data_IF_860215324290
#
_entry.id   IF_860215324290
#
_cell.length_a   1.000
_cell.length_b   1.000
_cell.length_c   1.000
_cell.angle_alpha   90.00
_cell.angle_beta   90.00
_cell.angle_gamma   90.00
#
_symmetry.space_group_name_H-M   'P 1'
#
loop_
_entity.id
_entity.type
_entity.pdbx_description
1 polymer ?
#
# COMPACT_ATOMS: atom_id res chain seq x y z
N UNK A 1 -24.01 -12.79 -6.42
CA UNK A 1 -23.71 -13.47 -5.86
C UNK A 1 -25.02 -13.57 -5.18
N UNK A 2 -24.90 -15.07 -4.25
CA UNK A 2 -26.43 -15.25 -3.44
C UNK A 2 -25.72 -16.31 -2.16
N UNK A 3 -26.58 -15.73 -1.58
CA UNK A 3 -26.38 -16.29 -0.20
C UNK A 3 -27.45 -16.43 0.91
N UNK A 4 -27.88 -17.00 1.81
CA UNK A 4 -28.37 -16.98 3.03
C UNK A 4 -28.05 -16.27 4.63
N UNK A 5 -26.57 -16.13 4.17
CA UNK A 5 -26.06 -15.95 5.44
C UNK A 5 -25.61 -17.13 6.26
N UNK A 6 -25.80 -17.95 6.01
CA UNK A 6 -25.53 -19.83 6.41
C UNK A 6 -24.71 -20.59 6.47
N UNK A 7 -24.25 -21.61 7.04
CA UNK A 7 -23.18 -21.81 7.45
C UNK A 7 -23.17 -23.33 7.17
N UNK A 8 -22.21 -23.86 6.31
CA UNK A 8 -21.94 -25.70 6.74
C UNK A 8 -21.25 -25.78 7.94
N UNK A 9 -21.64 -26.29 8.71
CA UNK A 9 -21.37 -26.80 10.29
C UNK A 9 -20.05 -27.97 9.80
N UNK A 10 -18.91 -27.57 10.07
CA UNK A 10 -17.75 -28.38 10.12
C UNK A 10 -17.36 -29.05 11.55
N UNK A 11 -17.52 -30.22 12.01
CA UNK A 11 -17.71 -31.44 12.69
C UNK A 11 -15.93 -31.74 12.77
N UNK A 12 -15.46 -31.71 11.83
CA UNK A 12 -13.95 -32.73 11.91
C UNK A 12 -13.24 -31.27 12.43
N UNK A 13 -12.41 -31.58 13.45
CA UNK A 13 -11.94 -30.48 13.87
C UNK A 13 -10.41 -30.78 13.37
N UNK A 14 -10.18 -31.98 12.75
CA UNK A 14 -8.68 -32.33 12.04
C UNK A 14 -8.97 -31.23 10.77
N UNK A 15 -9.90 -30.60 10.66
CA UNK A 15 -9.30 -29.67 9.19
C UNK A 15 -9.39 -28.11 10.08
N UNK A 16 -9.43 -28.11 10.72
CA UNK A 16 -9.25 -26.79 11.17
C UNK A 16 -8.18 -26.41 12.08
N UNK A 17 -7.40 -25.37 11.52
CA UNK A 17 -5.94 -25.11 11.73
C UNK A 17 -6.34 -24.27 13.48
N UNK A 18 -5.40 -25.23 14.09
CA UNK A 18 -5.51 -25.38 15.50
C UNK A 18 -4.46 -24.02 16.13
N UNK A 19 -3.53 -23.95 15.13
CA UNK A 19 -2.42 -22.41 15.33
C UNK A 19 -3.14 -21.60 15.44
N UNK A 20 -4.46 -20.99 15.10
CA UNK A 20 -5.25 -19.96 14.78
C UNK A 20 -6.29 -19.96 15.61
N UNK A 21 -7.07 -21.33 15.51
CA UNK A 21 -8.49 -21.31 16.19
C UNK A 21 -8.28 -22.08 17.33
N UNK A 22 -8.36 -21.04 18.95
CA UNK A 22 -8.37 -22.34 19.90
C UNK A 22 -9.64 -23.20 19.75
N UNK A 23 -9.26 -24.18 19.82
CA UNK A 23 -10.83 -25.42 19.85
C UNK A 23 -11.45 -25.79 20.67
N UNK A 24 -10.68 -25.18 21.73
CA UNK A 24 -10.90 -25.67 23.53
C UNK A 24 -11.59 -24.77 24.07
N UNK A 25 -11.55 -23.38 22.93
CA UNK A 25 -12.37 -22.01 23.68
C UNK A 25 -13.75 -21.83 22.87
N UNK A 26 -14.08 -23.19 21.81
CA UNK A 26 -15.42 -22.61 20.53
C UNK A 26 -16.06 -23.07 21.72
N UNK A 27 -17.66 -22.47 21.45
CA UNK A 27 -18.88 -22.84 22.25
C UNK A 27 -19.19 -24.75 21.87
N UNK A 28 -19.68 -25.29 22.51
CA UNK A 28 -20.38 -26.28 22.03
C UNK A 28 -21.44 -25.88 21.61
N UNK A 29 -22.01 -26.53 20.59
CA UNK A 29 -23.94 -26.68 19.94
C UNK A 29 -24.58 -27.30 21.00
N UNK A 30 -26.44 -27.09 21.28
CA UNK A 30 -27.21 -27.56 22.08
C UNK A 30 -26.97 -29.07 22.36
N UNK A 31 -26.34 -29.33 21.40
CA UNK A 31 -25.66 -31.48 21.65
C UNK A 31 -24.50 -31.75 22.29
N UNK A 32 -24.00 -30.42 22.74
CA UNK A 32 -22.21 -30.89 22.83
C UNK A 32 -21.36 -30.72 21.69
N UNK A 33 -21.64 -30.67 20.78
CA UNK A 33 -21.11 -30.68 19.36
C UNK A 33 -20.36 -29.34 19.54
N UNK A 34 -18.80 -29.26 18.81
CA UNK A 34 -18.06 -27.85 18.76
C UNK A 34 -18.02 -28.07 17.36
N UNK A 35 -18.49 -27.04 16.62
CA UNK A 35 -18.35 -26.48 15.50
C UNK A 35 -17.54 -24.91 14.66
N UNK A 36 -17.20 -25.14 13.47
CA UNK A 36 -16.62 -23.97 13.29
C UNK A 36 -17.91 -23.64 11.36
N UNK A 37 -17.55 -22.65 11.12
CA UNK A 37 -18.50 -22.31 9.71
C UNK A 37 -17.96 -22.05 8.61
N UNK A 38 -18.40 -22.80 7.52
CA UNK A 38 -17.98 -22.16 6.08
C UNK A 38 -19.30 -21.11 5.54
N UNK A 39 -19.12 -20.13 5.22
CA UNK A 39 -20.63 -19.78 4.76
C UNK A 39 -20.39 -20.09 3.33
N UNK A 40 -21.76 -20.70 3.06
CA UNK A 40 -21.97 -21.38 1.86
C UNK A 40 -22.95 -19.92 0.62
N UNK A 41 -21.70 -20.00 -0.10
CA UNK A 41 -22.23 -18.47 -1.14
C UNK A 41 -21.98 -19.05 -2.68
N UNK A 42 -23.24 -18.65 -3.43
CA UNK A 42 -23.29 -19.40 -4.91
C UNK A 42 -22.47 -18.03 -5.87
N UNK A 43 -22.51 -18.10 -7.08
CA UNK A 43 -22.46 -17.33 -8.13
C UNK A 43 -23.17 -17.84 -9.32
N UNK A 44 -24.19 -16.56 -9.91
CA UNK A 44 -24.62 -17.13 -11.57
C UNK A 44 -23.31 -17.44 -12.77
N UNK A 45 -23.67 -18.63 -13.15
CA UNK A 45 -22.95 -19.18 -13.81
C UNK A 45 -22.21 -18.30 -15.14
N UNK A 46 -21.96 -17.36 -15.25
CA UNK A 46 -21.48 -16.40 -15.33
C UNK A 46 -20.42 -15.55 -14.79
N UNK A 47 -21.11 -15.30 -13.86
CA UNK A 47 -19.92 -14.58 -13.09
C UNK A 47 -19.38 -15.86 -12.28
N UNK A 48 -19.29 -17.04 -11.88
CA UNK A 48 -18.64 -18.32 -11.86
C UNK A 48 -17.17 -18.33 -12.70
N UNK A 49 -17.91 -18.26 -13.91
CA UNK A 49 -17.09 -18.47 -15.25
C UNK A 49 -15.59 -17.64 -15.45
N UNK A 50 -16.03 -16.26 -15.13
CA UNK A 50 -15.72 -15.12 -15.19
C UNK A 50 -14.07 -15.29 -13.91
N UNK A 51 -14.99 -16.24 -12.82
CA UNK A 51 -14.12 -16.23 -11.32
C UNK A 51 -13.36 -17.47 -11.83
N UNK A 52 -13.74 -18.33 -11.98
CA UNK A 52 -12.57 -19.53 -12.59
C UNK A 52 -11.56 -18.77 -13.33
N UNK A 53 -11.97 -18.16 -14.36
CA UNK A 53 -11.00 -17.59 -15.61
C UNK A 53 -9.62 -16.92 -14.19
N UNK A 54 -10.03 -16.25 -13.53
CA UNK A 54 -9.45 -15.33 -12.72
C UNK A 54 -8.35 -15.80 -11.75
N UNK A 55 -8.96 -17.31 -11.30
CA UNK A 55 -7.93 -18.35 -10.24
C UNK A 55 -7.39 -19.53 -11.34
N UNK A 56 -7.09 -18.98 -12.88
CA UNK A 56 -6.90 -19.96 -13.60
C UNK A 56 -7.37 -21.09 -13.47
N UNK A 57 -8.47 -22.01 -13.01
CA UNK A 57 -9.23 -22.69 -13.61
C UNK A 57 -9.97 -23.02 -14.95
N UNK A 58 -10.20 -24.21 -15.34
CA UNK A 58 -10.97 -24.53 -16.39
C UNK A 58 -12.77 -24.86 -15.87
N UNK A 59 -13.26 -23.92 -16.31
CA UNK A 59 -14.88 -24.11 -16.00
C UNK A 59 -15.40 -25.24 -16.35
N UNK A 60 -15.21 -26.16 -17.15
CA UNK A 60 -16.16 -27.21 -17.52
C UNK A 60 -15.96 -28.56 -16.66
N UNK A 61 -14.64 -28.49 -15.84
CA UNK A 61 -13.81 -29.59 -15.19
C UNK A 61 -14.59 -28.77 -13.43
N UNK A 62 -14.71 -27.82 -13.00
CA UNK A 62 -15.20 -27.56 -11.81
C UNK A 62 -16.46 -26.91 -11.53
N UNK A 63 -17.36 -26.80 -12.91
CA UNK A 63 -18.79 -26.14 -12.29
C UNK A 63 -19.51 -27.13 -11.26
N UNK A 64 -19.45 -28.26 -11.02
CA UNK A 64 -20.51 -28.63 -10.12
C UNK A 64 -19.75 -28.81 -8.35
N UNK A 65 -17.93 -28.33 -8.52
CA UNK A 65 -17.33 -28.02 -7.29
C UNK A 65 -17.52 -26.83 -6.62
N UNK A 66 -16.99 -26.79 -5.46
CA UNK A 66 -17.05 -25.70 -4.77
C UNK A 66 -15.32 -25.03 -4.78
N UNK A 67 -15.35 -23.68 -4.38
CA UNK A 67 -14.10 -23.49 -4.69
C UNK A 67 -13.79 -22.84 -3.20
N UNK A 68 -12.87 -23.18 -2.07
CA UNK A 68 -13.08 -22.79 -0.70
C UNK A 68 -12.12 -21.37 -0.81
N UNK A 69 -12.59 -20.26 -0.93
CA UNK A 69 -12.27 -18.89 -0.51
C UNK A 69 -11.86 -19.14 1.43
N UNK A 70 -10.32 -19.39 1.25
CA UNK A 70 -10.04 -18.97 3.08
C UNK A 70 -8.64 -18.33 3.42
N UNK A 71 -8.94 -17.22 3.99
CA UNK A 71 -8.18 -16.84 4.33
C UNK A 71 -8.28 -15.79 5.52
N UNK A 72 -7.35 -16.16 6.36
CA UNK A 72 -7.50 -15.54 7.64
C UNK A 72 -6.60 -14.54 7.49
N UNK A 73 -6.88 -12.86 8.46
CA UNK A 73 -6.12 -11.79 8.52
C UNK A 73 -6.02 -11.08 9.64
N UNK A 74 -4.79 -11.37 10.56
CA UNK A 74 -5.48 -10.60 11.46
C UNK A 74 -3.63 -10.10 11.96
N UNK A 75 -3.84 -8.84 13.00
CA UNK A 75 -2.48 -8.04 13.11
C UNK A 75 -2.03 -8.41 15.02
N UNK A 76 -0.93 -9.31 14.87
CA UNK A 76 -0.80 -9.49 15.68
C UNK A 76 0.29 -8.08 16.17
N UNK A 77 -0.41 -7.93 17.01
CA UNK A 77 0.24 -6.10 17.98
C UNK A 77 1.62 -6.69 19.46
N UNK A 78 1.48 -7.73 19.41
CA UNK A 78 2.69 -8.35 19.98
C UNK A 78 4.08 -8.59 19.00
N UNK A 79 3.74 -9.09 18.02
CA UNK A 79 5.15 -9.35 17.35
C UNK A 79 5.00 -8.34 16.14
N UNK A 80 3.92 -7.24 16.23
CA UNK A 80 3.96 -5.78 14.91
C UNK A 80 4.12 -6.17 14.32
N UNK A 81 3.27 -7.35 13.26
CA UNK A 81 3.19 -7.93 12.04
C UNK A 81 1.44 -8.74 11.89
N UNK A 82 1.06 -8.12 10.51
CA UNK A 82 0.30 -8.77 9.45
C UNK A 82 -0.06 -10.25 9.92
N UNK A 83 -0.45 -11.02 9.96
CA UNK A 83 -0.51 -12.62 9.97
C UNK A 83 -1.11 -13.24 8.82
N UNK A 84 -0.90 -13.03 7.69
CA UNK A 84 -1.97 -14.18 6.73
C UNK A 84 -1.79 -15.32 6.35
N UNK A 85 -2.87 -15.91 6.92
CA UNK A 85 -3.16 -17.61 7.40
C UNK A 85 -4.17 -18.65 6.63
N UNK A 86 -4.55 -19.12 6.88
CA UNK A 86 -5.68 -20.21 6.56
C UNK A 86 -6.43 -20.18 7.86
N UNK A 87 -7.82 -20.22 7.44
CA UNK A 87 -8.57 -21.33 8.86
C UNK A 87 -8.65 -22.60 8.91
N UNK A 88 -9.33 -23.71 7.89
CA UNK A 88 -8.71 -24.76 7.40
C UNK A 88 -7.92 -25.22 6.85
N UNK A 89 -7.81 -26.85 7.21
CA UNK A 89 -6.34 -27.32 6.53
C UNK A 89 -6.74 -28.55 5.31
N UNK A 90 -8.04 -28.10 4.55
CA UNK A 90 -8.64 -28.72 3.06
C UNK A 90 -7.15 -28.05 2.16
N UNK A 91 -7.57 -29.19 1.33
CA UNK A 91 -7.05 -29.23 -0.11
C UNK A 91 -7.18 -29.42 -1.23
N UNK A 92 -6.32 -29.02 -2.49
CA UNK A 92 -7.39 -29.24 -3.33
C UNK A 92 -7.86 -31.27 -3.60
N UNK A 93 -9.11 -31.07 -4.30
CA UNK A 93 -9.73 -32.54 -4.10
C UNK A 93 -9.95 -33.14 -2.90
N UNK A 94 -10.04 -32.34 -1.16
CA UNK A 94 -10.70 -32.66 -0.66
C UNK A 94 -12.16 -32.29 -0.89
N UNK A 95 -12.97 -32.96 0.20
CA UNK A 95 -14.74 -33.31 0.19
C UNK A 95 -14.88 -32.01 1.70
N UNK A 96 -15.42 -31.22 1.27
CA UNK A 96 -16.34 -30.87 2.58
C UNK A 96 -17.34 -31.36 3.16
N UNK A 97 -17.43 -32.00 4.18
CA UNK A 97 -18.80 -32.63 4.59
C UNK A 97 -19.59 -31.91 6.00
N UNK A 98 -20.32 -31.10 6.05
CA UNK A 98 -20.77 -31.23 6.74
C UNK A 98 -22.69 -30.90 6.97
N UNK A 99 -23.31 -29.84 7.79
CA UNK A 99 -24.39 -29.63 8.00
C UNK A 99 -24.76 -28.22 7.64
N UNK A 100 -25.78 -27.95 6.65
CA UNK A 100 -25.92 -26.59 6.07
C UNK A 100 -27.53 -26.48 6.72
N UNK A 101 -27.19 -24.37 7.20
CA UNK A 101 -28.15 -24.25 7.66
C UNK A 101 -28.36 -24.54 9.19
N UNK A 102 -29.99 -23.93 9.20
CA UNK A 102 -30.72 -24.62 10.44
C UNK A 102 -31.56 -25.90 10.58
N UNK A 103 -31.92 -26.43 9.28
CA UNK A 103 -32.31 -27.71 8.80
C UNK A 103 -31.18 -28.67 8.85
N UNK A 104 -30.11 -28.13 9.10
CA UNK A 104 -29.22 -29.70 8.92
C UNK A 104 -29.06 -30.46 8.32
N UNK A 105 -29.16 -29.79 6.79
CA UNK A 105 -29.10 -30.90 5.36
C UNK A 105 -27.66 -30.89 5.61
N UNK A 106 -27.31 -32.18 5.46
CA UNK A 106 -26.23 -32.98 4.88
C UNK A 106 -25.27 -32.38 3.62
N UNK A 107 -24.47 -32.21 3.92
CA UNK A 107 -23.57 -31.62 2.57
C UNK A 107 -22.06 -32.46 2.32
N UNK A 108 -22.15 -32.28 0.77
CA UNK A 108 -20.73 -32.77 0.78
C UNK A 108 -20.34 -32.30 -0.79
N UNK A 109 -19.63 -31.34 -0.61
CA UNK A 109 -18.87 -31.02 -1.82
C UNK A 109 -17.54 -30.99 -2.03
N UNK A 110 -17.16 -31.16 -3.21
CA UNK A 110 -15.80 -31.30 -3.42
C UNK A 110 -15.17 -30.16 -3.87
N UNK A 111 -13.67 -29.56 -3.21
CA UNK A 111 -13.19 -28.89 -3.36
C UNK A 111 -12.11 -28.86 -4.45
N UNK A 112 -12.77 -27.98 -5.47
CA UNK A 112 -11.63 -27.65 -7.10
C UNK A 112 -10.13 -27.26 -6.39
N UNK A 113 -10.77 -26.09 -5.98
CA UNK A 113 -9.49 -25.04 -5.58
C UNK A 113 -9.47 -24.20 -4.08
N UNK A 114 -8.71 -23.98 -3.22
CA UNK A 114 -8.35 -23.34 -2.10
C UNK A 114 -7.66 -22.08 -2.60
N UNK A 115 -8.13 -20.83 -2.02
CA UNK A 115 -7.81 -19.62 -2.62
C UNK A 115 -7.86 -18.72 -2.08
N UNK A 116 -6.85 -17.64 -2.21
CA UNK A 116 -6.81 -16.14 -1.59
C UNK A 116 -7.76 -15.14 -2.20
N UNK A 117 -7.91 -15.67 -3.33
CA UNK A 117 -8.67 -14.64 -4.42
C UNK A 117 -9.90 -14.62 -4.42
N UNK A 118 -10.16 -13.26 -4.10
CA UNK A 118 -11.84 -13.08 -4.10
C UNK A 118 -12.66 -12.92 -5.04
N UNK A 119 -14.12 -13.66 -5.09
CA UNK A 119 -14.99 -13.30 -6.39
C UNK A 119 -15.20 -11.99 -5.94
N UNK A 120 -15.97 -10.89 -7.01
CA UNK A 120 -16.13 -9.84 -6.67
C UNK A 120 -17.40 -10.08 -5.90
N UNK A 121 -17.73 -8.80 -5.06
CA UNK A 121 -19.36 -8.46 -4.18
C UNK A 121 -19.05 -9.68 -2.78
N UNK A 122 -17.47 -10.36 -2.88
CA UNK A 122 -17.80 -11.02 -1.41
C UNK A 122 -16.06 -9.83 -0.50
N UNK A 123 -16.37 -9.46 0.72
CA UNK A 123 -16.21 -9.07 1.82
C UNK A 123 -14.77 -9.44 2.17
N UNK A 124 -13.73 -8.62 2.76
CA UNK A 124 -12.71 -9.52 3.69
C UNK A 124 -13.22 -9.75 4.90
N UNK A 125 -13.00 -11.19 5.54
CA UNK A 125 -13.19 -11.28 6.58
C UNK A 125 -12.17 -11.23 7.64
N UNK A 126 -12.04 -10.32 8.50
CA UNK A 126 -10.89 -10.05 9.32
C UNK A 126 -10.78 -11.61 10.76
N UNK A 127 -12.19 -12.17 10.56
CA UNK A 127 -11.83 -13.43 11.85
C UNK A 127 -12.19 -14.42 11.24
N UNK A 128 -12.23 -16.10 11.93
CA UNK A 128 -12.61 -17.10 11.20
C UNK A 128 -13.64 -17.42 10.52
N UNK A 129 -13.07 -18.15 9.59
CA UNK A 129 -14.24 -18.91 8.82
C UNK A 129 -14.11 -18.35 7.21
N UNK A 130 -14.67 -18.90 6.41
CA UNK A 130 -13.70 -18.88 4.84
C UNK A 130 -15.59 -19.05 4.53
N UNK A 131 -15.39 -18.62 2.97
CA UNK A 131 -16.70 -19.08 1.96
C UNK A 131 -16.00 -20.29 0.69
N UNK A 132 -17.48 -21.19 0.88
CA UNK A 132 -17.50 -22.29 -0.03
C UNK A 132 -18.19 -21.43 -1.32
N UNK A 133 -17.96 -21.22 -2.18
CA UNK A 133 -18.30 -20.48 -3.46
C UNK A 133 -18.11 -21.62 -4.43
N UNK A 134 -20.05 -21.66 -5.09
CA UNK A 134 -20.25 -22.59 -5.90
C UNK A 134 -21.44 -21.84 -6.64
N UNK A 135 -21.36 -22.68 -8.13
CA UNK A 135 -22.00 -22.10 -9.21
C UNK A 135 -23.62 -22.52 -8.65
N UNK A 136 -24.18 -21.49 -9.19
CA UNK A 136 -26.00 -21.48 -8.37
C UNK A 136 -26.46 -22.63 -9.24
N UNK A 137 -26.09 -22.81 -10.36
CA UNK A 137 -27.17 -23.51 -11.33
C UNK A 137 -26.89 -25.41 -10.86
N UNK A 138 -26.22 -25.25 -10.44
CA UNK A 138 -25.42 -26.63 -9.53
C UNK A 138 -26.40 -27.35 -8.26
N UNK A 139 -26.35 -26.01 -7.62
CA UNK A 139 -26.59 -25.86 -6.13
C UNK A 139 -27.91 -25.52 -5.86
N UNK A 140 -28.82 -25.73 -6.74
CA UNK A 140 -30.45 -25.32 -6.66
C UNK A 140 -31.35 -25.86 -4.98
N UNK A 141 -30.76 -26.91 -4.75
CA UNK A 141 -31.06 -27.50 -3.47
C UNK A 141 -31.40 -26.39 -2.09
N UNK A 142 -30.46 -25.31 -1.81
CA UNK A 142 -30.19 -24.43 -1.06
C UNK A 142 -30.73 -23.36 -1.37
N UNK A 143 -31.46 -22.87 -1.89
CA UNK A 143 -32.31 -22.22 -2.43
C UNK A 143 -32.29 -21.03 -2.07
N UNK A 144 -30.41 -20.57 -2.43
CA UNK A 144 -29.90 -19.17 -2.01
C UNK A 144 -30.56 -17.85 -2.96
N UNK A 145 -30.60 -17.24 -1.95
CA UNK A 145 -31.31 -15.76 -2.22
C UNK A 145 -30.20 -14.61 -2.78
N UNK A 146 -30.37 -13.96 -3.33
CA UNK A 146 -29.61 -12.73 -4.02
C UNK A 146 -29.10 -11.89 -2.92
N UNK A 147 -27.93 -11.52 -2.77
CA UNK A 147 -28.07 -10.43 -1.77
C UNK A 147 -26.87 -9.62 -2.56
N UNK A 148 -26.44 -10.11 -3.55
CA UNK A 148 -25.57 -8.63 -3.87
C UNK A 148 -25.42 -8.59 -5.71
N UNK A 149 -25.92 -7.84 -6.57
CA UNK A 149 -25.82 -7.62 -7.74
C UNK A 149 -24.96 -6.40 -8.00
N UNK A 150 -23.30 -7.24 -9.13
CA UNK A 150 -23.38 -6.26 -9.29
C UNK A 150 -23.26 -5.86 -10.76
N UNK A 151 -23.75 -4.64 -11.33
CA UNK A 151 -23.87 -4.23 -12.67
C UNK A 151 -22.57 -3.66 -12.79
N UNK A 152 -22.00 -3.87 -14.56
CA UNK A 152 -21.07 -2.35 -14.98
C UNK A 152 -21.54 -1.85 -15.96
N UNK A 153 -21.61 -0.53 -16.12
CA UNK A 153 -21.91 0.22 -16.84
C UNK A 153 -21.06 1.80 -17.03
N UNK A 154 -21.01 2.28 -18.53
CA UNK A 154 -20.32 3.52 -18.60
C UNK A 154 -20.65 4.69 -17.75
N UNK A 155 -22.04 4.52 -17.30
CA UNK A 155 -22.61 5.56 -16.60
C UNK A 155 -23.06 5.21 -15.57
N UNK A 156 -22.35 5.22 -14.44
CA UNK A 156 -22.86 4.56 -13.12
C UNK A 156 -23.69 5.59 -12.15
N UNK A 157 -23.10 6.94 -12.38
CA UNK A 157 -24.09 7.56 -11.45
C UNK A 157 -25.66 8.10 -12.23
N UNK A 158 -25.78 7.56 -13.17
CA UNK A 158 -27.07 7.48 -13.81
C UNK A 158 -27.87 6.27 -13.09
N UNK A 159 -26.96 5.65 -13.36
CA UNK A 159 -27.85 4.24 -13.18
C UNK A 159 -28.44 4.37 -11.52
N UNK A 160 -27.43 5.04 -10.85
CA UNK A 160 -27.50 4.71 -9.71
C UNK A 160 -28.53 5.77 -8.98
N UNK A 161 -28.71 6.72 -9.49
CA UNK A 161 -30.01 7.90 -9.72
C UNK A 161 -31.20 7.32 -10.02
N UNK A 162 -31.57 6.50 -10.97
CA UNK A 162 -32.57 5.52 -11.67
C UNK A 162 -32.98 4.66 -10.64
N UNK A 163 -32.09 3.33 -9.97
CA UNK A 163 -31.99 2.88 -9.46
C UNK A 163 -32.35 3.15 -7.81
N UNK A 164 -32.41 4.26 -7.60
CA UNK A 164 -32.76 4.95 -6.07
C UNK A 164 -34.33 5.72 -6.02
N UNK A 165 -34.25 6.06 -7.46
CA UNK A 165 -35.92 6.39 -7.64
C UNK A 165 -36.59 5.50 -8.13
N UNK A 166 -36.55 4.17 -8.75
CA UNK A 166 -37.41 3.11 -8.63
C UNK A 166 -37.59 2.34 -7.42
N UNK A 167 -36.40 2.33 -7.23
CA UNK A 167 -36.24 1.34 -5.90
C UNK A 167 -35.11 1.95 -4.53
N UNK A 168 -36.53 2.50 -4.00
CA UNK A 168 -35.93 3.37 -2.40
C UNK A 168 -35.07 2.49 -1.30
N UNK A 169 -35.93 1.47 -1.83
CA UNK A 169 -35.36 0.28 -0.50
C UNK A 169 -33.92 -0.23 -0.83
N UNK A 170 -33.25 0.12 -2.27
CA UNK A 170 -32.05 -0.80 -2.28
C UNK A 170 -30.90 -0.08 -1.87
N UNK A 171 -29.87 -0.61 -1.66
CA UNK A 171 -28.73 -0.05 -1.00
C UNK A 171 -28.07 -0.58 -2.20
N UNK A 172 -27.51 0.80 -3.03
CA UNK A 172 -26.58 1.08 -4.11
C UNK A 172 -25.36 1.12 -3.42
N UNK A 173 -24.03 0.95 -4.54
CA UNK A 173 -22.97 0.76 -3.87
C UNK A 173 -21.98 1.50 -4.92
N UNK A 174 -21.56 2.66 -5.28
CA UNK A 174 -21.33 3.36 -6.39
C UNK A 174 -19.77 3.31 -6.11
N UNK A 175 -19.32 2.40 -7.06
CA UNK A 175 -17.59 2.28 -6.54
C UNK A 175 -17.06 3.41 -7.53
N UNK A 176 -17.07 3.72 -8.28
CA UNK A 176 -16.81 4.66 -9.53
C UNK A 176 -16.33 6.09 -8.43
N UNK A 177 -18.02 6.65 -8.28
CA UNK A 177 -18.08 7.53 -7.47
C UNK A 177 -17.10 7.31 -5.87
N UNK A 178 -17.13 6.55 -5.23
CA UNK A 178 -15.93 6.49 -3.98
C UNK A 178 -14.70 6.41 -4.33
N UNK A 179 -14.29 5.79 -5.65
CA UNK A 179 -12.84 6.00 -6.07
C UNK A 179 -12.51 7.58 -6.58
N UNK A 180 -13.52 8.13 -7.30
CA UNK A 180 -13.06 9.71 -7.06
C UNK A 180 -13.51 10.44 -5.92
N UNK A 181 -14.38 10.58 -5.15
CA UNK A 181 -13.99 10.52 -3.74
C UNK A 181 -12.71 10.12 -3.17
N UNK A 182 -11.80 9.28 -3.18
CA UNK A 182 -11.04 8.73 -2.37
C UNK A 182 -9.52 9.51 -2.76
N UNK A 183 -9.76 9.94 -4.78
CA UNK A 183 -8.79 10.70 -5.40
C UNK A 183 -8.75 11.94 -4.88
N UNK A 184 -9.88 12.49 -4.85
CA UNK A 184 -9.71 14.23 -3.98
C UNK A 184 -9.62 14.26 -2.92
N UNK A 185 -9.50 12.74 -1.49
CA UNK A 185 -9.03 13.29 -0.44
C UNK A 185 -7.66 12.99 -0.33
N UNK A 186 -7.13 12.37 -1.41
CA UNK A 186 -5.76 11.95 -1.54
C UNK A 186 -5.08 13.30 -2.02
N UNK A 187 -5.39 13.88 -3.17
CA UNK A 187 -5.37 14.71 -3.82
C UNK A 187 -5.23 16.16 -2.87
N UNK A 188 -6.06 16.06 -1.99
CA UNK A 188 -5.78 17.17 -0.43
C UNK A 188 -4.40 17.38 -0.06
N UNK A 189 -4.16 15.94 0.89
CA UNK A 189 -3.32 15.04 0.93
C UNK A 189 -1.96 15.71 0.57
N UNK A 190 -2.06 15.19 -0.78
CA UNK A 190 -0.64 15.76 -1.33
C UNK A 190 -0.52 16.70 -1.78
N UNK A 191 -1.74 17.88 -1.50
CA UNK A 191 -1.28 19.32 -1.58
C UNK A 191 -0.82 19.73 -0.86
N UNK A 192 -1.12 19.38 0.24
CA UNK A 192 -0.73 19.79 1.66
C UNK A 192 0.81 19.04 1.84
N UNK A 193 1.27 17.81 1.94
CA UNK A 193 2.45 17.62 1.78
C UNK A 193 3.33 18.42 1.08
N UNK A 194 2.83 18.65 -0.13
CA UNK A 194 3.64 19.80 -0.82
C UNK A 194 4.06 20.84 -0.46
N UNK A 195 3.00 21.73 -0.42
CA UNK A 195 2.81 22.85 0.35
C UNK A 195 4.13 22.71 1.42
N UNK A 196 3.95 21.48 2.39
CA UNK A 196 5.01 21.76 3.90
C UNK A 196 6.62 21.34 3.52
N UNK A 197 6.35 20.69 2.24
CA UNK A 197 7.60 19.79 2.09
C UNK A 197 8.56 21.35 0.94
N UNK A 198 7.66 21.69 0.57
CA UNK A 198 8.00 23.29 -0.48
C UNK A 198 8.57 24.28 0.34
N UNK A 199 7.79 24.63 1.74
CA UNK A 199 8.71 25.24 2.93
C UNK A 199 9.43 25.20 3.92
N UNK A 200 9.48 23.66 3.76
CA UNK A 200 11.17 22.99 4.45
C UNK A 200 12.21 23.55 3.29
N UNK A 201 11.94 22.68 2.39
CA UNK A 201 13.05 23.17 1.04
C UNK A 201 13.58 24.41 0.67
N UNK A 202 12.52 25.92 1.13
CA UNK A 202 12.91 27.23 1.17
C UNK A 202 13.91 27.34 2.86
N UNK A 203 13.10 26.81 3.55
CA UNK A 203 14.57 26.97 4.22
C UNK A 203 15.34 26.38 4.72
N UNK A 204 15.54 25.40 4.12
CA UNK A 204 17.15 24.69 3.70
C UNK A 204 17.91 25.26 2.72
N UNK A 205 17.21 25.45 1.42
CA UNK A 205 17.67 26.29 0.82
C UNK A 205 18.41 28.01 0.94
N UNK A 206 17.78 28.58 1.96
CA UNK A 206 17.91 30.04 2.68
C UNK A 206 19.14 29.35 3.26
N UNK A 207 19.46 28.54 4.33
CA UNK A 207 20.43 28.34 5.28
C UNK A 207 21.49 27.87 4.66
N UNK A 208 21.51 26.98 3.67
CA UNK A 208 22.72 26.27 2.53
C UNK A 208 23.06 27.90 1.98
N UNK A 209 22.88 28.61 1.39
CA UNK A 209 23.06 30.33 0.54
C UNK A 209 23.46 30.70 1.75
N UNK A 210 23.13 30.90 2.69
CA UNK A 210 23.23 32.00 4.43
C UNK A 210 25.04 31.12 4.72
N UNK A 211 25.23 30.05 4.50
CA UNK A 211 26.17 29.05 4.99
C UNK A 211 27.55 29.81 4.05
N UNK A 212 26.96 29.06 2.74
CA UNK A 212 27.68 29.21 1.73
C UNK A 212 28.26 30.24 1.74
N UNK A 213 27.57 31.52 1.68
CA UNK A 213 28.01 32.54 1.42
C UNK A 213 29.16 33.11 2.28
N UNK A 214 28.91 32.97 3.73
CA UNK A 214 29.46 33.55 4.85
C UNK A 214 30.65 32.40 5.07
N UNK A 215 30.88 31.79 4.41
CA UNK A 215 32.23 30.69 4.00
C UNK A 215 33.04 31.32 3.45
N UNK A 216 32.45 31.87 2.29
CA UNK A 216 33.28 32.07 0.88
C UNK A 216 33.86 33.88 1.59
N UNK A 217 32.81 34.50 2.01
CA UNK A 217 33.34 35.53 2.50
C UNK A 217 34.26 35.88 3.99
N UNK A 218 34.45 34.92 4.73
CA UNK A 218 35.20 34.42 5.42
C UNK A 218 36.20 33.92 5.09
N UNK A 219 36.55 33.07 3.98
CA UNK A 219 38.16 32.71 3.13
C UNK A 219 38.36 33.80 2.40
N UNK A 220 37.57 34.84 1.80
CA UNK A 220 38.54 36.01 1.24
C UNK A 220 39.87 36.27 0.99
N UNK A 221 40.36 36.59 2.05
CA UNK A 221 41.59 36.60 2.33
C UNK A 221 42.92 35.37 1.88
N UNK A 222 42.15 34.06 2.18
CA UNK A 222 43.01 32.81 1.94
C UNK A 222 42.35 33.09 -0.28
N UNK A 223 41.73 33.12 -0.79
CA UNK A 223 41.48 33.03 -1.88
C UNK A 223 42.11 34.31 -2.91
N UNK A 224 42.46 35.37 -2.28
CA UNK A 224 43.19 36.56 -2.49
C UNK A 224 44.80 36.45 -2.35
N UNK A 225 45.65 36.03 -1.25
CA UNK A 225 46.91 35.18 -1.11
C UNK A 225 46.72 34.24 -2.47
N UNK A 226 46.14 33.03 -2.67
CA UNK A 226 46.38 32.21 -3.23
C UNK A 226 46.17 32.66 -4.89
N UNK A 227 45.15 33.84 -5.29
CA UNK A 227 45.44 34.51 -6.93
C UNK A 227 46.88 35.83 -7.13
N UNK A 228 47.52 36.21 -5.70
CA UNK A 228 48.36 36.56 -5.22
C UNK A 228 49.52 36.00 -5.76
N UNK A 229 49.98 34.58 -5.30
CA UNK A 229 51.05 33.36 -5.90
C UNK A 229 50.67 33.48 -7.17
N UNK A 230 49.74 33.39 -8.00
CA UNK A 230 49.86 33.77 -9.14
C UNK A 230 48.69 32.47 -9.62
N UNK A 231 47.55 32.13 -8.95
CA UNK A 231 46.46 31.02 -8.89
C UNK A 231 45.76 31.93 -10.04
N UNK A 232 45.42 30.80 -11.54
CA UNK A 232 44.47 31.56 -12.63
C UNK A 232 43.08 31.42 -11.84
N UNK A 233 42.34 32.20 -12.95
CA UNK A 233 40.60 31.82 -12.32
C UNK A 233 39.99 30.47 -12.85
N UNK A 234 40.57 29.97 -13.72
CA UNK A 234 40.37 28.54 -14.19
C UNK A 234 40.90 27.35 -12.83
N UNK A 235 42.32 27.48 -12.48
CA UNK A 235 42.43 26.89 -11.27
C UNK A 235 41.31 26.89 -9.95
N UNK A 236 41.25 28.15 -9.86
CA UNK A 236 40.39 28.77 -8.58
C UNK A 236 39.32 28.25 -8.30
N UNK A 237 38.64 28.42 -10.00
CA UNK A 237 37.09 27.33 -9.93
C UNK A 237 36.88 26.20 -9.94
N UNK A 238 38.36 25.11 -10.48
CA UNK A 238 38.43 23.89 -10.67
C UNK A 238 38.56 23.79 -8.79
N UNK A 239 39.07 24.40 -7.97
CA UNK A 239 39.69 23.83 -6.38
C UNK A 239 38.05 24.04 -5.72
N UNK A 240 37.45 25.23 -6.02
CA UNK A 240 36.04 25.26 -5.43
C UNK A 240 34.91 24.55 -5.91
N UNK A 241 35.11 24.28 -7.17
CA UNK A 241 33.69 22.90 -7.60
C UNK A 241 34.11 21.68 -7.07
N UNK A 242 35.30 20.72 -7.09
CA UNK A 242 35.82 20.00 -6.31
C UNK A 242 35.55 19.95 -5.00
N UNK A 243 35.60 21.37 -4.04
CA UNK A 243 35.23 21.41 -2.87
C UNK A 243 33.59 21.28 -2.57
N UNK A 244 33.19 21.64 -3.51
CA UNK A 244 31.41 22.05 -3.35
C UNK A 244 31.43 20.80 -3.59
N UNK A 245 31.36 19.59 -4.37
CA UNK A 245 31.30 18.51 -4.79
C UNK A 245 31.35 17.73 -3.58
N UNK A 246 32.15 17.68 -2.71
CA UNK A 246 33.34 16.83 -1.93
C UNK A 246 31.91 17.12 -0.56
N UNK A 247 31.53 18.61 0.07
CA UNK A 247 30.73 18.77 0.93
C UNK A 247 29.43 18.26 0.48
N UNK A 248 28.80 18.28 -0.87
CA UNK A 248 27.81 18.05 -1.18
C UNK A 248 27.13 16.75 -1.31
N UNK A 249 28.20 15.84 -1.60
CA UNK A 249 28.22 14.19 -1.70
C UNK A 249 28.38 13.84 -0.14
N UNK A 250 28.96 14.34 0.64
CA UNK A 250 28.95 14.04 2.28
C UNK A 250 27.53 14.25 2.64
N UNK A 251 27.04 15.33 2.00
CA UNK A 251 25.65 16.27 3.41
C UNK A 251 24.98 15.10 2.23
N UNK A 252 24.59 14.40 1.27
CA UNK A 252 24.00 13.77 0.58
C UNK A 252 24.09 12.58 0.97
N UNK A 253 25.21 11.78 1.34
CA UNK A 253 25.52 10.56 1.91
C UNK A 253 24.32 10.44 3.51
N UNK A 254 24.70 11.20 4.32
CA UNK A 254 23.98 11.65 5.75
C UNK A 254 22.79 11.68 5.30
N UNK A 255 22.05 12.45 4.66
CA UNK A 255 20.93 13.18 4.26
C UNK A 255 19.63 11.64 3.78
N UNK A 256 20.76 10.67 2.86
CA UNK A 256 19.76 9.85 2.61
C UNK A 256 19.57 8.87 3.38
N UNK A 257 20.64 8.29 3.90
CA UNK A 257 20.64 7.67 4.96
C UNK A 257 19.89 7.91 5.89
N UNK A 258 19.74 8.85 6.70
CA UNK A 258 18.53 9.28 7.20
C UNK A 258 17.30 9.71 6.91
N UNK A 259 17.01 10.41 5.42
CA UNK A 259 15.83 10.13 4.51
C UNK A 259 15.18 8.16 4.43
N UNK A 260 16.04 7.31 4.85
CA UNK A 260 15.92 6.10 3.98
C UNK A 260 15.31 5.45 5.93
N UNK A 261 16.17 5.77 6.43
CA UNK A 261 15.71 4.98 7.68
C UNK A 261 14.17 6.02 8.26
N UNK A 262 14.03 6.90 8.26
CA UNK A 262 12.82 7.57 8.23
C UNK A 262 11.89 6.80 7.93
N UNK A 263 11.65 6.53 6.02
CA UNK A 263 10.87 6.06 5.09
C UNK A 263 10.64 4.45 5.80
N UNK A 264 11.77 3.76 6.44
CA UNK A 264 11.58 2.41 7.12
C UNK A 264 11.08 2.77 8.18
N UNK A 265 11.25 3.33 9.19
CA UNK A 265 10.35 4.21 10.44
C UNK A 265 9.00 4.01 10.28
N UNK A 266 8.54 5.24 9.16
CA UNK A 266 6.96 5.55 8.71
C UNK A 266 6.22 3.84 8.75
N UNK A 267 7.59 3.34 7.54
CA UNK A 267 6.62 2.05 7.17
C UNK A 267 6.23 0.54 7.59
N UNK A 268 7.38 0.58 9.29
CA UNK A 268 7.22 -0.04 10.01
C UNK A 268 6.01 0.66 11.52
N UNK A 269 6.12 1.62 11.32
CA UNK A 269 4.34 2.56 12.15
C UNK A 269 3.34 1.96 11.70
N UNK A 270 3.33 1.81 10.48
CA UNK A 270 1.92 2.04 9.58
C UNK A 270 1.65 0.80 8.58
N UNK A 271 2.82 0.63 7.51
CA UNK A 271 2.73 -0.06 6.54
C UNK A 271 2.90 -1.58 6.72
N UNK A 272 2.75 -2.33 7.58
CA UNK A 272 2.87 -3.45 8.62
C UNK A 272 1.13 -3.97 8.46
N UNK A 273 0.32 -2.66 9.09
CA UNK A 273 -1.20 -2.84 9.10
C UNK A 273 -1.95 -2.94 7.71
N UNK A 274 -1.09 -2.42 6.93
CA UNK A 274 -2.02 -2.15 5.48
C UNK A 274 -1.40 -3.41 4.88
N UNK A 275 -0.39 -4.32 4.70
CA UNK A 275 0.32 -5.26 3.95
C UNK A 275 1.24 -4.68 2.96
N UNK A 276 1.38 -3.24 3.43
CA UNK A 276 2.18 -2.82 1.81
C UNK A 276 3.50 -3.21 2.04
N UNK A 277 4.31 -4.06 0.79
CA UNK A 277 5.48 -4.55 0.90
C UNK A 277 6.14 -2.87 0.53
N UNK A 278 7.65 -2.94 1.44
CA UNK A 278 8.36 -1.84 1.31
C UNK A 278 8.72 -1.81 0.48
N UNK A 279 8.95 -0.30 -0.34
CA UNK A 279 9.41 0.01 -1.82
C UNK A 279 10.42 1.33 -1.81
N UNK A 280 11.60 1.23 -1.83
CA UNK A 280 12.07 2.55 -2.11
C UNK A 280 11.87 3.37 -3.36
N UNK A 281 11.47 4.24 -2.95
CA UNK A 281 11.19 5.23 -3.56
C UNK A 281 12.28 6.12 -4.55
N UNK A 282 12.72 5.49 -5.48
CA UNK A 282 14.04 5.40 -6.37
C UNK A 282 13.87 6.49 -6.60
N UNK A 283 12.92 7.29 -7.75
CA UNK A 283 12.56 8.47 -8.20
C UNK A 283 12.61 9.73 -7.71
N UNK A 284 12.33 9.59 -6.26
CA UNK A 284 12.62 10.85 -5.40
C UNK A 284 13.96 11.11 -4.72
N UNK A 285 14.54 9.88 -4.71
CA UNK A 285 15.85 9.62 -4.03
C UNK A 285 16.79 10.49 -5.12
N UNK A 286 16.77 9.73 -6.50
CA UNK A 286 17.38 10.48 -7.91
C UNK A 286 17.07 11.72 -8.19
N UNK A 287 15.48 12.58 -8.04
CA UNK A 287 15.51 13.62 -7.67
C UNK A 287 16.34 14.86 -7.09
N UNK A 288 16.12 14.31 -5.84
CA UNK A 288 16.91 14.69 -5.04
C UNK A 288 18.27 14.61 -4.74
N UNK A 289 18.59 14.38 -5.22
CA UNK A 289 20.07 14.35 -5.32
C UNK A 289 20.79 15.12 -6.79
N UNK A 290 20.01 14.91 -7.72
CA UNK A 290 20.46 15.86 -8.89
C UNK A 290 20.21 17.60 -8.33
N UNK A 291 18.41 17.35 -7.22
CA UNK A 291 18.52 18.75 -6.86
C UNK A 291 19.34 19.41 -5.75
N UNK A 292 20.22 19.17 -5.28
CA UNK A 292 21.08 19.10 -4.10
C UNK A 292 22.19 20.11 -5.17
N UNK A 293 22.68 18.66 -5.89
CA UNK A 293 24.14 19.17 -6.64
C UNK A 293 23.67 20.82 -7.54
N UNK A 294 22.20 20.56 -7.97
CA UNK A 294 22.15 21.63 -8.97
C UNK A 294 22.37 22.76 -8.34
N UNK A 295 21.41 23.03 -7.04
CA UNK A 295 21.14 24.17 -5.98
C UNK A 295 22.36 24.19 -5.44
N UNK A 296 23.58 23.77 -4.51
CA UNK A 296 25.02 24.09 -4.47
C UNK A 296 25.61 24.78 -5.28
N UNK A 297 25.67 23.77 -7.12
CA UNK A 297 26.31 24.36 -7.94
C UNK A 297 25.89 25.93 -7.96
N UNK A 298 24.40 25.82 -8.26
CA UNK A 298 24.08 27.94 -8.44
C UNK A 298 24.36 28.50 -7.69
N UNK A 299 24.10 28.31 -6.40
CA UNK A 299 24.73 29.16 -5.18
C UNK A 299 26.53 29.45 -5.07
N UNK A 300 26.94 28.39 -5.18
CA UNK A 300 28.57 28.35 -5.36
C UNK A 300 29.14 29.16 -6.59
N UNK A 301 28.21 29.36 -7.20
CA UNK A 301 28.60 30.38 -9.05
C UNK A 301 28.06 31.99 -9.04
N UNK A 302 27.34 31.66 -7.80
CA UNK A 302 27.15 32.99 -7.63
C UNK A 302 27.87 33.73 -6.10
N UNK A 303 28.40 33.14 -5.51
CA UNK A 303 28.97 33.77 -4.33
C UNK A 303 30.55 33.54 -5.10
N UNK A 304 30.64 32.56 -5.90
CA UNK A 304 32.29 33.27 -6.93
C UNK A 304 32.08 34.06 -7.99
N UNK A 305 30.78 34.70 -8.09
CA UNK A 305 31.13 35.95 -9.17
C UNK A 305 31.09 36.88 -8.04
N UNK A 306 30.59 37.22 -6.52
CA UNK A 306 30.33 37.88 -6.11
C UNK A 306 31.95 38.30 -5.31
N UNK A 307 32.66 37.39 -5.07
CA UNK A 307 34.11 37.45 -4.53
C UNK A 307 35.05 37.89 -6.20
N UNK A 308 34.53 37.43 -6.92
CA UNK A 308 35.35 38.08 -8.41
C UNK A 308 35.42 39.65 -8.37
N UNK A 309 34.33 39.98 -8.22
CA UNK A 309 34.24 41.45 -8.24
C UNK A 309 34.74 42.20 -7.71
N UNK A 310 35.39 41.78 -6.50
CA UNK A 310 35.89 42.92 -5.39
C UNK A 310 37.21 42.82 -5.45
N UNK A 311 38.27 44.18 -5.45
CA UNK A 311 39.81 44.20 -5.89
C UNK A 311 40.11 43.57 -4.64
N UNK A 312 41.42 42.88 -5.39
CA UNK A 312 41.96 41.87 -4.68
C UNK A 312 42.65 42.91 -3.59
N UNK A 313 43.63 44.02 -4.31
CA UNK A 313 44.06 45.22 -3.16
C UNK A 313 43.54 45.44 -2.04
N UNK A 314 42.01 45.83 -2.15
CA UNK A 314 41.20 46.29 -1.09
C UNK A 314 40.96 45.58 -0.08
N UNK A 315 41.05 44.23 -0.49
CA UNK A 315 40.68 42.92 0.42
C UNK A 315 41.93 42.36 1.48
N UNK A 316 43.40 42.95 0.86
CA UNK A 316 43.92 42.60 1.50
C UNK A 316 44.25 44.24 2.59
N UNK A 317 44.13 45.04 2.32
CA UNK A 317 44.40 46.20 2.99
C UNK A 317 43.29 46.92 3.80
N UNK A 318 42.34 46.04 3.77
CA UNK A 318 41.11 46.44 5.09
C UNK A 318 41.33 45.72 6.02
N UNK A 319 42.97 45.27 6.96
CA UNK A 319 43.05 45.17 7.97
C UNK A 319 43.36 46.01 8.94
N UNK A 320 42.94 46.98 8.67
CA UNK A 320 42.82 48.22 9.90
C UNK A 320 41.60 48.99 10.34
N UNK A 321 40.51 47.90 10.84
CA UNK A 321 39.27 48.38 11.33
C UNK A 321 39.32 47.54 12.34
#
# INVERSE_FOLDING_TARGET
>A
LYSNSEYIKITDMSKVNKSRINVEELAPNLQGEKNIGIELVALDDYAFKEYTKKINLDYDTVKEKGILLDEYNFYDEENNKTIVDRTYLYKNRDVISGKYGHEEKQVNIEIAKVTNIRAYGLESRYYEGGYLIVNKDYYKEFNLKTTNLLMVTPEPDALEEELNEKYPDLVTFNVEAQKEEMRSMMMIFRLFFYGFITVITLIGVTNIFNTITANMELRQKEFAMLKSIGMTKKEFNRMINLETLFYSSKSLIYGLALGILGALAIHKAFGVRTEMSFSLPYSAILVSIIFVFVLVYMIMRYSIGKINKQNIIETIRNDNI
#
